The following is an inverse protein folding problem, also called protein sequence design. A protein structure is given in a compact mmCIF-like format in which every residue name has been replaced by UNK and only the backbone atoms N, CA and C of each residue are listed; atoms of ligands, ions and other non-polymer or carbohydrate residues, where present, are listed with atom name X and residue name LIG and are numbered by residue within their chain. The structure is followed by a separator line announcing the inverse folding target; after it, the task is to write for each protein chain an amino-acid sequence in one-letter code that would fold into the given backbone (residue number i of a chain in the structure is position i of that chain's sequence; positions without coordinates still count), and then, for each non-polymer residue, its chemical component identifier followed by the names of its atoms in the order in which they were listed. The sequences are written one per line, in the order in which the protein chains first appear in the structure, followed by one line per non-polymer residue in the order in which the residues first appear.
data_IF_104629967123
#
_entry.id   IF_104629967123
#
_cell.length_a   1.000
_cell.length_b   1.000
_cell.length_c   1.000
_cell.angle_alpha   90.00
_cell.angle_beta   90.00
_cell.angle_gamma   90.00
#
_symmetry.space_group_name_H-M   'P 1'
#
loop_
_entity.id
_entity.type
_entity.pdbx_description
1 polymer ?
#
# COMPACT_ATOMS: atom_id res chain seq x y z
N UNK A 1 -25.74 11.78 -15.84
CA UNK A 1 -26.20 11.31 -17.32
C UNK A 1 -26.15 12.73 -17.79
N UNK A 2 -25.01 12.21 -19.25
CA UNK A 2 -24.75 13.76 -19.92
C UNK A 2 -25.67 14.28 -20.66
N UNK A 3 -25.96 15.81 -19.84
CA UNK A 3 -26.97 16.35 -20.16
C UNK A 3 -26.57 16.96 -21.78
N UNK A 4 -26.52 15.79 -22.99
CA UNK A 4 -26.18 16.41 -24.40
C UNK A 4 -27.20 17.26 -25.33
N UNK A 5 -28.57 17.09 -24.59
CA UNK A 5 -29.24 18.01 -25.68
C UNK A 5 -29.17 19.30 -25.17
N UNK A 6 -28.89 19.88 -23.71
CA UNK A 6 -29.08 21.19 -22.88
C UNK A 6 -27.37 21.87 -24.09
N UNK A 7 -26.58 21.11 -24.41
CA UNK A 7 -25.16 21.49 -24.90
C UNK A 7 -26.04 21.70 -26.06
N UNK A 8 -26.25 20.77 -26.92
CA UNK A 8 -26.27 21.07 -28.45
C UNK A 8 -27.71 22.62 -28.36
N UNK A 9 -28.56 22.42 -27.73
CA UNK A 9 -29.38 23.53 -27.53
C UNK A 9 -29.00 25.06 -27.36
N UNK A 10 -28.29 25.05 -26.27
CA UNK A 10 -27.32 26.07 -26.08
C UNK A 10 -26.74 26.55 -26.92
N UNK A 11 -25.67 25.55 -27.46
CA UNK A 11 -25.05 26.09 -28.84
C UNK A 11 -25.32 26.24 -30.42
N UNK A 12 -26.60 25.85 -30.17
CA UNK A 12 -27.32 26.00 -31.96
C UNK A 12 -28.50 26.88 -31.68
N UNK A 13 -29.00 26.68 -30.86
CA UNK A 13 -30.16 28.06 -30.29
C UNK A 13 -29.63 29.08 -29.87
N UNK A 14 -29.11 29.35 -29.20
CA UNK A 14 -28.70 30.34 -27.60
C UNK A 14 -27.12 31.19 -28.27
N UNK A 15 -27.03 30.42 -29.35
CA UNK A 15 -25.08 30.96 -29.86
C UNK A 15 -24.19 31.22 -29.01
N UNK A 16 -24.39 30.19 -27.87
CA UNK A 16 -23.61 30.73 -26.96
C UNK A 16 -21.68 30.29 -26.91
N UNK A 17 -21.63 30.79 -26.16
CA UNK A 17 -19.95 30.09 -26.19
C UNK A 17 -19.92 29.30 -25.01
N UNK A 18 -18.85 27.98 -25.61
CA UNK A 18 -18.54 27.09 -24.80
C UNK A 18 -17.86 27.49 -23.46
N UNK A 19 -17.53 28.50 -23.06
CA UNK A 19 -17.05 28.81 -22.18
C UNK A 19 -18.43 29.05 -21.21
N UNK A 20 -19.36 29.68 -21.61
CA UNK A 20 -20.54 30.19 -21.36
C UNK A 20 -21.66 28.95 -21.35
N UNK A 21 -21.23 28.03 -22.11
CA UNK A 21 -22.46 26.52 -21.98
C UNK A 21 -21.81 25.82 -20.81
N UNK A 22 -20.12 26.01 -20.52
CA UNK A 22 -19.88 25.22 -19.33
C UNK A 22 -20.63 25.80 -17.78
N UNK A 23 -20.81 27.29 -17.96
CA UNK A 23 -21.13 27.75 -16.68
C UNK A 23 -22.83 27.43 -16.38
N UNK A 24 -23.25 27.08 -17.15
CA UNK A 24 -24.42 26.73 -17.43
C UNK A 24 -24.80 25.61 -16.96
N UNK A 25 -24.27 24.44 -17.72
CA UNK A 25 -24.58 22.92 -17.46
C UNK A 25 -23.98 22.55 -16.60
N UNK A 26 -22.89 23.22 -15.85
CA UNK A 26 -21.93 22.38 -15.21
C UNK A 26 -20.90 21.30 -15.51
N UNK A 27 -20.80 21.20 -16.83
CA UNK A 27 -19.21 20.31 -17.62
C UNK A 27 -18.67 21.11 -17.82
N UNK A 28 -17.15 20.88 -17.96
CA UNK A 28 -16.15 21.27 -18.41
C UNK A 28 -15.77 21.83 -19.63
N UNK A 29 -15.31 22.52 -19.89
CA UNK A 29 -15.33 23.23 -21.37
C UNK A 29 -14.63 21.77 -22.00
N UNK A 30 -14.17 21.54 -21.95
CA UNK A 30 -13.13 20.05 -22.77
C UNK A 30 -13.70 19.81 -23.14
N UNK A 31 -14.92 18.79 -22.02
CA UNK A 31 -15.76 17.83 -22.40
C UNK A 31 -16.80 17.88 -23.31
N UNK A 32 -17.26 19.48 -23.06
CA UNK A 32 -18.33 19.88 -24.45
C UNK A 32 -17.92 20.33 -25.75
N UNK A 33 -16.40 20.60 -25.80
CA UNK A 33 -15.55 20.74 -27.28
C UNK A 33 -15.81 19.08 -27.63
N UNK A 34 -15.59 18.29 -26.75
CA UNK A 34 -15.49 17.12 -27.47
C UNK A 34 -16.68 16.51 -27.92
N UNK A 35 -18.25 16.66 -27.34
CA UNK A 35 -19.38 16.86 -27.69
C UNK A 35 -19.57 17.00 -28.54
N UNK A 36 -18.94 18.63 -29.13
CA UNK A 36 -19.21 19.33 -29.99
C UNK A 36 -18.57 18.70 -31.57
N UNK A 37 -17.31 18.33 -30.76
CA UNK A 37 -16.61 17.77 -32.12
C UNK A 37 -17.12 16.94 -32.80
N UNK A 38 -17.51 15.64 -31.64
CA UNK A 38 -18.52 14.31 -32.45
C UNK A 38 -19.87 14.79 -33.02
N UNK A 39 -20.41 15.37 -32.38
CA UNK A 39 -21.55 16.03 -33.25
C UNK A 39 -21.22 16.56 -34.85
N UNK A 40 -20.21 17.42 -34.76
CA UNK A 40 -19.66 17.74 -36.75
C UNK A 40 -19.37 16.45 -37.14
N UNK A 41 -18.77 15.88 -36.37
CA UNK A 41 -18.10 14.28 -37.02
C UNK A 41 -19.47 13.46 -37.56
N UNK A 42 -20.53 13.53 -36.40
CA UNK A 42 -22.07 12.51 -36.84
C UNK A 42 -22.89 13.20 -38.08
N UNK A 43 -23.46 11.85 -38.85
CA UNK A 43 -24.50 12.43 -39.61
C UNK A 43 -25.31 12.73 -39.07
N UNK A 44 -25.75 13.74 -37.72
CA UNK A 44 -26.77 14.39 -37.34
C UNK A 44 -26.61 15.79 -37.77
N UNK A 45 -27.85 16.38 -37.96
CA UNK A 45 -27.97 17.92 -38.15
C UNK A 45 -28.74 18.19 -36.91
N UNK A 46 -28.48 19.52 -36.96
CA UNK A 46 -29.81 19.99 -36.01
C UNK A 46 -30.43 21.18 -36.86
N UNK A 47 -32.09 21.22 -36.29
CA UNK A 47 -32.64 20.78 -35.56
C UNK A 47 -32.83 18.94 -35.15
N UNK A 48 -32.74 18.69 -34.40
CA UNK A 48 -32.83 16.81 -34.15
C UNK A 48 -34.18 16.50 -34.23
N UNK A 49 -34.18 15.77 -35.07
CA UNK A 49 -35.43 14.84 -35.29
C UNK A 49 -36.33 14.86 -34.14
N UNK A 50 -38.05 14.83 -34.58
CA UNK A 50 -38.62 14.77 -33.06
C UNK A 50 -38.79 13.20 -32.40
N UNK A 51 -38.34 12.93 -31.28
CA UNK A 51 -38.53 11.50 -30.86
C UNK A 51 -36.95 11.25 -30.37
N UNK A 52 -35.55 11.33 -30.49
CA UNK A 52 -34.49 11.93 -30.35
C UNK A 52 -34.33 12.00 -28.94
N UNK A 53 -33.95 10.41 -28.07
CA UNK A 53 -33.82 10.48 -26.53
C UNK A 53 -32.40 10.51 -26.39
N UNK A 54 -32.13 10.91 -24.90
CA UNK A 54 -30.85 11.61 -25.07
C UNK A 54 -30.03 10.23 -24.50
N UNK A 55 -30.39 8.89 -24.84
CA UNK A 55 -29.61 7.63 -25.18
C UNK A 55 -29.52 7.30 -26.39
N UNK A 56 -30.07 7.76 -27.59
CA UNK A 56 -29.78 7.35 -28.66
C UNK A 56 -28.83 8.58 -28.96
N UNK A 57 -29.02 9.75 -28.63
CA UNK A 57 -27.72 10.35 -29.30
C UNK A 57 -26.47 10.45 -28.31
N UNK A 58 -26.58 9.56 -26.98
CA UNK A 58 -25.57 9.05 -26.95
C UNK A 58 -24.62 7.84 -27.63
N UNK A 59 -25.24 6.87 -28.02
CA UNK A 59 -24.93 6.11 -28.81
C UNK A 59 -24.50 6.31 -29.97
N UNK A 60 -25.22 7.58 -30.70
CA UNK A 60 -24.50 7.59 -32.04
C UNK A 60 -23.22 8.60 -31.95
N UNK A 61 -22.78 9.14 -30.88
CA UNK A 61 -21.92 10.65 -30.45
C UNK A 61 -20.76 9.87 -30.01
N UNK A 62 -20.96 8.38 -28.79
CA UNK A 62 -20.43 7.78 -28.68
C UNK A 62 -20.28 6.29 -29.20
N UNK A 63 -19.78 6.09 -30.07
CA UNK A 63 -19.49 4.57 -30.71
C UNK A 63 -19.05 3.54 -29.10
N UNK A 64 -19.97 2.47 -29.46
CA UNK A 64 -19.88 1.44 -27.78
C UNK A 64 -18.62 1.63 -27.69
N UNK A 65 -17.80 1.91 -26.39
CA UNK A 65 -16.82 1.02 -26.30
C UNK A 65 -17.21 -0.27 -25.96
N UNK A 66 -17.48 -1.22 -26.44
CA UNK A 66 -18.17 -2.28 -26.08
C UNK A 66 -17.25 -2.74 -24.45
N UNK A 67 -18.14 -3.60 -23.90
CA UNK A 67 -17.54 -3.94 -22.53
C UNK A 67 -16.43 -4.36 -22.42
N UNK A 68 -15.29 -3.42 -21.87
CA UNK A 68 -13.40 -3.57 -21.89
C UNK A 68 -13.48 -4.78 -21.36
N UNK A 69 -12.85 -5.47 -22.66
CA UNK A 69 -12.52 -7.46 -22.36
C UNK A 69 -12.01 -7.22 -21.10
N UNK A 70 -12.58 -7.96 -20.44
CA UNK A 70 -12.27 -8.42 -18.97
C UNK A 70 -10.51 -8.82 -18.65
N UNK A 71 -10.37 -7.71 -18.26
CA UNK A 71 -8.97 -7.54 -18.39
C UNK A 71 -8.02 -8.76 -17.26
N UNK A 72 -7.34 -9.66 -17.25
CA UNK A 72 -6.88 -11.10 -16.24
C UNK A 72 -6.16 -9.91 -15.51
N UNK A 73 -6.26 -10.20 -13.92
CA UNK A 73 -4.99 -9.93 -13.41
C UNK A 73 -4.27 -10.93 -13.40
N UNK A 74 -2.76 -10.64 -13.19
CA UNK A 74 -1.72 -11.61 -12.87
C UNK A 74 -1.92 -12.03 -11.38
N UNK A 75 -1.45 -13.54 -11.69
CA UNK A 75 -0.98 -13.72 -10.00
C UNK A 75 0.63 -12.98 -9.39
N UNK A 76 0.35 -11.93 -8.57
CA UNK A 76 1.95 -11.52 -8.26
C UNK A 76 1.98 -12.25 -7.22
N UNK A 77 1.69 -13.36 -6.34
CA UNK A 77 2.53 -14.33 -5.71
C UNK A 77 3.65 -14.71 -6.34
N UNK A 78 3.19 -15.00 -7.57
CA UNK A 78 4.42 -16.14 -8.49
C UNK A 78 5.18 -15.06 -8.97
N UNK A 79 4.93 -13.71 -8.91
CA UNK A 79 5.59 -12.95 -9.74
C UNK A 79 6.88 -12.43 -8.23
N UNK A 80 6.29 -12.64 -7.22
CA UNK A 80 6.67 -11.93 -6.32
C UNK A 80 7.93 -12.99 -6.00
N UNK A 81 7.72 -14.28 -6.35
CA UNK A 81 8.88 -15.73 -6.09
C UNK A 81 9.65 -15.65 -6.93
N UNK A 82 9.44 -15.18 -8.38
CA UNK A 82 10.36 -14.90 -9.68
C UNK A 82 11.04 -13.95 -9.35
N UNK A 83 10.50 -12.43 -8.82
CA UNK A 83 11.40 -11.33 -8.79
C UNK A 83 12.87 -11.66 -8.04
N UNK A 84 12.72 -12.40 -7.06
CA UNK A 84 13.98 -13.08 -6.26
C UNK A 84 15.15 -13.61 -7.10
N UNK A 85 14.71 -14.52 -8.28
CA UNK A 85 15.64 -14.99 -8.52
C UNK A 85 16.97 -13.98 -9.68
N UNK A 86 18.10 -14.21 -9.57
CA UNK A 86 19.11 -13.16 -9.93
C UNK A 86 19.31 -13.19 -11.80
N UNK A 87 18.92 -12.05 -12.61
CA UNK A 87 18.21 -11.53 -13.22
C UNK A 87 16.91 -11.49 -13.98
N UNK A 88 15.61 -11.78 -13.07
CA UNK A 88 14.13 -11.36 -13.26
C UNK A 88 14.18 -9.94 -12.95
N UNK A 89 13.25 -9.08 -14.10
CA UNK A 89 12.86 -7.96 -13.97
C UNK A 89 11.36 -7.80 -13.97
N UNK A 90 10.69 -6.99 -13.52
CA UNK A 90 8.96 -6.77 -13.68
C UNK A 90 8.85 -6.78 -15.48
N UNK A 91 9.56 -6.36 -16.07
CA UNK A 91 9.26 -6.20 -17.33
C UNK A 91 9.29 -7.57 -18.29
N UNK A 92 9.99 -8.24 -17.94
CA UNK A 92 10.49 -9.79 -18.31
C UNK A 92 9.36 -10.45 -18.01
N UNK A 93 8.70 -10.30 -16.53
CA UNK A 93 7.37 -11.09 -15.72
C UNK A 93 6.35 -10.80 -16.38
N UNK A 94 6.29 -9.16 -17.51
CA UNK A 94 5.28 -8.42 -18.16
C UNK A 94 5.02 -9.02 -19.67
N UNK A 95 6.42 -9.06 -20.16
CA UNK A 95 6.29 -9.66 -21.50
C UNK A 95 5.75 -11.18 -21.64
N UNK A 96 6.19 -11.84 -20.62
CA UNK A 96 5.79 -13.20 -20.18
C UNK A 96 3.74 -13.24 -20.10
N UNK A 97 3.62 -12.57 -19.07
CA UNK A 97 2.17 -12.32 -18.78
C UNK A 97 1.71 -11.62 -19.95
N UNK A 98 1.96 -11.00 -20.52
CA UNK A 98 1.33 -10.18 -22.34
C UNK A 98 1.44 -10.98 -23.28
N UNK A 99 2.50 -12.00 -23.64
CA UNK A 99 2.07 -13.17 -24.26
C UNK A 99 1.44 -14.37 -23.60
N UNK A 100 1.39 -14.32 -22.75
CA UNK A 100 0.32 -15.27 -22.00
C UNK A 100 -1.63 -14.98 -22.73
N UNK A 101 -1.84 -13.80 -22.28
CA UNK A 101 -3.26 -13.51 -21.96
C UNK A 101 -3.14 -12.40 -23.64
N UNK A 102 -2.42 -11.91 -23.63
CA UNK A 102 -2.10 -10.95 -25.08
C UNK A 102 -3.47 -9.43 -24.80
N UNK A 103 -4.54 -9.51 -25.59
CA UNK A 103 -5.90 -8.58 -25.73
C UNK A 103 -6.32 -8.39 -24.18
N UNK A 104 -6.43 -9.47 -23.45
CA UNK A 104 -6.68 -9.60 -21.77
C UNK A 104 -5.54 -9.05 -21.07
N UNK A 105 -4.60 -8.86 -21.63
CA UNK A 105 -3.56 -8.67 -20.29
C UNK A 105 -3.83 -7.40 -20.38
N UNK A 106 -3.06 -6.47 -18.84
CA UNK A 106 -3.15 -5.28 -18.88
C UNK A 106 -1.38 -4.36 -19.49
N UNK A 107 -1.84 -2.98 -19.66
CA UNK A 107 -0.58 -2.38 -20.18
C UNK A 107 0.88 -2.78 -19.04
N UNK A 108 1.95 -2.65 -19.20
CA UNK A 108 3.13 -2.64 -18.40
C UNK A 108 3.07 -1.37 -16.87
N UNK A 109 2.49 -0.28 -17.53
CA UNK A 109 2.49 0.98 -16.59
C UNK A 109 1.05 0.39 -15.58
N UNK A 110 0.10 -0.37 -15.90
CA UNK A 110 -0.80 -0.66 -15.15
C UNK A 110 -0.36 -1.87 -14.56
N UNK A 111 0.25 -2.59 -14.74
CA UNK A 111 0.62 -4.19 -14.67
C UNK A 111 1.95 -3.57 -13.21
N UNK A 112 2.57 -2.73 -13.23
CA UNK A 112 3.40 -2.24 -12.50
C UNK A 112 2.78 -1.36 -11.14
N UNK A 113 1.62 -0.71 -11.26
CA UNK A 113 0.61 0.04 -10.57
C UNK A 113 0.52 -1.56 -9.27
N UNK A 114 -0.78 -1.53 -10.40
CA UNK A 114 -1.16 -3.15 -9.47
C UNK A 114 -0.31 -4.37 -8.72
N UNK A 115 0.78 -4.34 -9.33
CA UNK A 115 1.83 -5.32 -8.48
C UNK A 115 2.58 -4.22 -7.44
N UNK A 116 2.21 -3.06 -7.98
CA UNK A 116 2.78 -1.87 -6.53
C UNK A 116 1.85 -1.96 -5.18
N UNK A 117 0.41 -1.68 -5.84
CA UNK A 117 -0.83 -1.58 -4.31
C UNK A 117 -0.83 -3.15 -4.26
N UNK A 118 -0.71 -4.27 -4.81
CA UNK A 118 -0.64 -5.59 -4.34
C UNK A 118 0.77 -5.99 -3.02
N UNK A 119 1.76 -5.02 -3.23
CA UNK A 119 2.54 -4.96 -2.49
C UNK A 119 2.45 -4.46 -1.61
N UNK A 120 2.00 -3.07 -1.65
CA UNK A 120 1.80 -2.07 -0.61
C UNK A 120 0.17 -3.06 0.57
N UNK A 121 -0.41 -4.03 -0.01
CA UNK A 121 -1.28 -4.83 1.15
C UNK A 121 -0.41 -5.62 2.00
N UNK A 122 0.41 -6.41 1.72
CA UNK A 122 1.83 -7.19 2.05
C UNK A 122 2.47 -6.33 2.79
N UNK A 123 1.65 -5.62 4.08
CA UNK A 123 1.76 -4.86 4.90
C UNK A 123 2.50 -5.99 5.96
N UNK A 124 3.99 -6.19 5.92
CA UNK A 124 4.92 -7.11 6.71
C UNK A 124 4.78 -5.78 7.99
N UNK A 125 3.70 -6.10 9.38
CA UNK A 125 3.77 -5.63 10.29
C UNK A 125 5.37 -5.50 10.96
N UNK A 126 6.09 -6.66 10.38
CA UNK A 126 7.81 -6.92 11.36
C UNK A 126 8.20 -7.23 9.64
N UNK A 127 9.52 -6.27 9.03
CA UNK A 127 10.24 -6.04 7.93
C UNK A 127 11.44 -7.17 8.77
N UNK A 128 11.38 -8.28 9.08
CA UNK A 128 13.01 -8.62 9.41
C UNK A 128 14.08 -8.60 8.30
N UNK A 129 14.59 -7.63 8.38
CA UNK A 129 15.96 -7.52 8.01
C UNK A 129 16.90 -7.96 9.22
N UNK A 130 17.87 -8.65 9.20
CA UNK A 130 18.22 -8.84 10.44
C UNK A 130 19.02 -7.79 10.63
N UNK A 131 18.39 -7.01 11.51
CA UNK A 131 18.78 -5.61 11.69
C UNK A 131 18.00 -5.06 13.13
N UNK A 132 19.23 -4.90 14.02
CA UNK A 132 19.01 -4.66 15.30
C UNK A 132 18.70 -2.82 14.99
N UNK A 133 17.24 -2.23 15.33
CA UNK A 133 17.21 -0.87 14.98
C UNK A 133 17.44 -0.55 16.54
N UNK A 134 18.32 0.46 16.53
CA UNK A 134 18.73 1.19 18.09
C UNK A 134 18.29 2.24 18.02
N UNK A 135 17.87 3.24 19.27
CA UNK A 135 17.49 4.36 19.39
C UNK A 135 18.26 4.97 19.77
N UNK A 136 19.55 5.16 18.91
CA UNK A 136 20.44 6.33 19.32
C UNK A 136 20.99 6.05 21.10
N UNK A 137 21.24 4.84 22.02
CA UNK A 137 21.77 4.87 22.92
C UNK A 137 23.38 5.03 22.97
N UNK A 138 24.15 6.06 23.85
CA UNK A 138 25.04 6.40 23.62
C UNK A 138 25.82 5.35 24.06
N UNK A 139 25.50 3.76 24.90
CA UNK A 139 26.33 2.59 25.33
C UNK A 139 26.34 2.15 24.14
N UNK A 140 25.66 2.05 22.97
CA UNK A 140 25.46 1.26 21.80
C UNK A 140 25.81 1.92 20.86
N UNK A 141 25.69 3.14 20.27
CA UNK A 141 25.79 3.90 18.97
C UNK A 141 26.90 5.55 19.53
N UNK A 142 27.78 4.98 19.17
CA UNK A 142 29.07 6.26 19.54
C UNK A 142 28.84 7.33 18.46
N UNK A 143 28.29 7.27 17.10
CA UNK A 143 28.14 7.78 16.30
C UNK A 143 26.89 7.71 15.35
N UNK A 144 25.83 8.39 15.51
CA UNK A 144 24.77 7.93 14.56
C UNK A 144 24.95 8.19 12.96
N UNK A 145 24.52 7.51 12.24
CA UNK A 145 24.63 7.51 11.10
C UNK A 145 23.63 6.46 10.29
N UNK A 146 23.31 7.21 8.71
CA UNK A 146 22.01 6.78 8.32
C UNK A 146 22.52 5.16 7.57
N UNK A 147 23.94 5.16 7.04
CA UNK A 147 24.24 3.93 6.17
C UNK A 147 25.08 3.19 7.56
N UNK A 148 25.99 4.08 7.97
CA UNK A 148 26.83 3.06 8.95
C UNK A 148 26.83 3.37 10.37
N UNK A 149 26.27 3.38 10.84
CA UNK A 149 26.37 4.00 12.41
C UNK A 149 27.51 3.40 13.14
N UNK A 150 28.28 4.32 14.22
CA UNK A 150 29.46 3.87 14.40
C UNK A 150 29.28 3.19 15.94
N UNK A 151 29.57 2.24 16.17
CA UNK A 151 28.94 1.22 17.24
C UNK A 151 29.68 0.89 18.29
N UNK A 152 29.56 0.59 19.84
CA UNK A 152 30.14 0.62 20.88
C UNK A 152 31.18 -1.34 20.41
N UNK A 153 32.35 -0.92 20.57
CA UNK A 153 32.83 -2.38 20.49
C UNK A 153 32.41 -3.23 20.78
N UNK A 154 31.38 -3.28 22.25
CA UNK A 154 30.42 -4.29 22.93
C UNK A 154 29.81 -4.79 21.75
N UNK A 155 29.09 -3.85 21.39
CA UNK A 155 27.71 -3.77 20.49
C UNK A 155 28.16 -4.40 19.27
N UNK A 156 29.39 -3.87 18.86
CA UNK A 156 29.80 -4.68 17.27
C UNK A 156 30.44 -5.97 17.58
N UNK A 157 30.90 -6.19 18.58
CA UNK A 157 30.84 -8.02 18.95
C UNK A 157 29.36 -8.91 18.79
N UNK A 158 28.41 -8.11 19.48
CA UNK A 158 27.83 -9.05 19.92
C UNK A 158 26.60 -8.75 18.56
N UNK A 159 27.28 -7.85 17.22
CA UNK A 159 26.17 -7.91 16.12
C UNK A 159 27.07 -9.11 15.22
N UNK A 160 28.40 -8.84 15.31
CA UNK A 160 28.89 -9.96 14.90
C UNK A 160 28.63 -11.22 15.23
N UNK A 161 28.52 -11.53 16.69
CA UNK A 161 28.55 -13.03 16.92
C UNK A 161 27.23 -13.34 16.67
N UNK A 162 26.06 -12.97 16.46
CA UNK A 162 24.66 -13.09 16.37
C UNK A 162 24.51 -12.95 14.55
N UNK A 163 25.57 -12.04 14.02
CA UNK A 163 25.23 -12.25 12.20
C UNK A 163 24.28 -11.15 12.28
N UNK A 164 24.20 -10.06 12.70
CA UNK A 164 22.85 -8.87 12.69
C UNK A 164 23.94 -7.75 12.51
N UNK A 165 23.22 -7.24 11.49
CA UNK A 165 23.70 -5.39 10.90
C UNK A 165 22.31 -4.69 12.48
N UNK A 166 22.98 -3.91 12.74
CA UNK A 166 22.81 -2.86 13.64
C UNK A 166 22.50 -1.57 12.86
N UNK A 167 21.64 -0.74 13.09
CA UNK A 167 21.05 0.68 12.31
C UNK A 167 20.90 1.39 13.44
N UNK A 168 20.96 2.67 13.53
CA UNK A 168 20.80 4.13 14.28
C UNK A 168 19.44 4.21 14.45
N UNK A 169 18.34 4.89 15.14
CA UNK A 169 17.11 5.38 14.52
C UNK A 169 17.43 6.87 13.55
N UNK A 170 16.97 7.58 12.69
CA UNK A 170 16.82 8.88 12.58
C UNK A 170 16.97 9.70 13.78
N UNK A 171 18.06 10.31 14.22
CA UNK A 171 17.18 11.49 15.08
C UNK A 171 16.57 12.54 14.59
N UNK A 172 15.50 12.84 15.62
CA UNK A 172 14.30 13.55 16.05
C UNK A 172 13.36 13.27 15.29
N UNK A 173 12.96 11.94 14.80
CA UNK A 173 12.04 11.23 14.18
C UNK A 173 12.20 9.58 14.85
N UNK A 174 11.75 9.40 15.96
CA UNK A 174 11.69 8.14 16.46
C UNK A 174 10.73 7.55 16.46
N UNK A 175 10.53 6.26 16.47
CA UNK A 175 9.30 5.70 15.59
C UNK A 175 8.47 4.29 16.57
N UNK A 176 8.96 4.44 17.68
CA UNK A 176 9.10 3.15 18.78
C UNK A 176 8.29 3.94 20.13
N UNK A 177 7.24 5.03 20.46
CA UNK A 177 6.71 5.48 21.00
C UNK A 177 5.06 4.88 21.15
N UNK A 178 4.78 4.91 20.18
CA UNK A 178 3.43 4.08 19.93
C UNK A 178 3.17 2.66 20.58
N UNK A 179 4.93 1.49 20.12
CA UNK A 179 5.00 0.75 21.07
C UNK A 179 5.01 0.75 22.57
N UNK A 180 5.82 1.21 22.93
CA UNK A 180 5.91 1.55 24.33
C UNK A 180 4.12 1.89 24.78
N UNK A 181 3.84 2.80 24.57
CA UNK A 181 2.15 3.38 25.07
C UNK A 181 1.37 1.82 24.94
N UNK A 182 1.66 0.67 24.52
CA UNK A 182 0.96 -0.22 24.02
C UNK A 182 1.34 -1.20 25.72
N UNK A 183 2.18 -1.18 25.57
CA UNK A 183 3.02 -1.95 26.79
C UNK A 183 2.72 -0.89 28.26
N UNK A 184 2.39 0.17 28.40
CA UNK A 184 2.42 0.90 29.30
C UNK A 184 1.05 0.75 29.75
N UNK A 185 -0.11 0.88 28.98
CA UNK A 185 -1.31 0.83 28.88
C UNK A 185 -2.15 -0.76 29.21
N UNK A 186 -1.59 -1.77 28.58
CA UNK A 186 -1.30 -3.30 28.60
C UNK A 186 -1.28 -3.69 30.18
N UNK A 187 0.01 -4.02 30.15
CA UNK A 187 0.40 -4.34 31.26
C UNK A 187 0.96 -3.24 32.57
N UNK A 188 1.65 -1.98 32.59
CA UNK A 188 1.65 -1.38 33.55
C UNK A 188 0.52 -0.88 34.28
N UNK A 189 -0.41 -0.69 33.28
CA UNK A 189 -1.53 0.21 34.11
C UNK A 189 -2.28 -0.89 34.88
N UNK A 190 -2.52 -2.31 34.37
CA UNK A 190 -2.82 -3.39 35.47
C UNK A 190 -2.39 -3.75 36.64
N UNK A 191 -1.16 -3.51 36.64
CA UNK A 191 -0.28 -3.69 37.62
C UNK A 191 -0.14 -2.56 38.65
N UNK A 192 -0.44 -1.69 38.57
CA UNK A 192 -0.27 -0.13 39.47
C UNK A 192 -1.15 -0.38 41.07
N UNK A 193 -1.79 -1.32 40.78
CA UNK A 193 -2.80 -1.38 42.26
C UNK A 193 -2.65 -3.09 42.95
N UNK A 194 -1.34 -3.54 41.97
CA UNK A 194 -0.81 -4.98 42.43
C UNK A 194 0.65 -4.34 43.60
N UNK A 195 0.48 -5.16 44.41
CA UNK A 195 1.94 -4.78 45.20
C UNK A 195 2.44 -6.35 44.92
N UNK A 196 3.63 -6.43 45.02
CA UNK A 196 4.36 -8.14 44.87
C UNK A 196 5.72 -7.69 45.96
N UNK A 197 6.10 -8.76 46.25
CA UNK A 197 7.13 -9.29 47.43
C UNK A 197 8.12 -9.66 46.67
N UNK A 198 8.13 -10.20 45.92
CA UNK A 198 9.58 -10.94 45.09
C UNK A 198 9.49 -10.04 43.66
N UNK A 199 10.19 -10.28 42.90
CA UNK A 199 10.61 -10.27 41.63
C UNK A 199 10.13 -11.24 40.57
N UNK A 200 10.39 -12.27 41.25
CA UNK A 200 9.96 -13.63 40.47
C UNK A 200 8.32 -13.73 40.56
N UNK A 201 7.89 -13.33 41.68
CA UNK A 201 6.39 -13.16 41.46
C UNK A 201 5.52 -11.95 40.12
N UNK A 202 6.20 -10.51 40.12
CA UNK A 202 6.40 -9.85 39.83
C UNK A 202 6.76 -9.93 37.83
N UNK A 203 7.54 -11.52 37.85
CA UNK A 203 7.91 -11.78 36.51
C UNK A 203 6.51 -12.36 36.13
N UNK A 204 6.13 -13.39 36.82
CA UNK A 204 5.25 -14.33 36.67
C UNK A 204 3.83 -13.36 36.02
N UNK A 205 3.54 -12.83 36.47
CA UNK A 205 2.21 -11.58 36.18
C UNK A 205 2.52 -10.47 34.87
N UNK A 206 4.02 -10.18 34.81
CA UNK A 206 4.29 -9.49 33.45
C UNK A 206 4.56 -10.62 32.51
N UNK A 207 4.77 -11.64 32.24
CA UNK A 207 4.79 -12.94 31.38
C UNK A 207 3.30 -12.77 30.90
N UNK A 208 2.42 -13.19 32.17
CA UNK A 208 0.80 -13.84 31.62
C UNK A 208 0.08 -12.32 30.70
N UNK A 209 0.22 -11.29 31.22
CA UNK A 209 0.07 -9.98 30.85
C UNK A 209 0.53 -9.91 29.53
N UNK A 210 1.83 -10.43 28.82
CA UNK A 210 2.61 -10.26 27.80
C UNK A 210 1.80 -11.05 26.78
N UNK A 211 1.22 -12.63 27.42
CA UNK A 211 0.64 -13.41 26.44
C UNK A 211 -0.52 -12.63 26.28
N UNK A 212 -1.63 -12.37 26.88
CA UNK A 212 -2.60 -11.95 26.70
C UNK A 212 -2.30 -10.89 25.93
N UNK A 213 -1.38 -9.67 25.65
CA UNK A 213 -1.42 -8.80 24.53
C UNK A 213 -0.94 -9.50 23.77
N UNK A 214 -0.07 -10.13 23.49
CA UNK A 214 0.09 -11.06 22.14
C UNK A 214 -0.60 -11.91 21.35
N UNK A 215 -2.07 -12.40 21.91
CA UNK A 215 -2.85 -12.82 21.62
C UNK A 215 -4.44 -12.46 21.55
N UNK A 216 -3.96 -11.25 21.46
CA UNK A 216 -5.08 -9.86 21.40
C UNK A 216 -4.86 -9.43 19.97
N UNK A 217 -6.38 -9.74 18.78
CA UNK A 217 -6.63 -8.74 18.11
C UNK A 217 -6.13 -7.45 17.51
N UNK A 218 -6.04 -7.38 16.72
CA UNK A 218 -5.56 -5.80 16.50
C UNK A 218 -6.26 -5.33 14.94
N UNK A 219 -7.53 -4.09 15.66
CA UNK A 219 -7.97 -3.84 15.02
C UNK A 219 -7.93 -3.56 13.57
N UNK A 220 -6.95 -2.80 13.37
CA UNK A 220 -6.11 -2.54 11.62
C UNK A 220 -5.77 -3.84 10.88
N UNK A 221 -5.80 -4.64 11.40
CA UNK A 221 -4.81 -6.24 10.81
C UNK A 221 -5.90 -7.73 10.87
N UNK A 222 -6.73 -7.49 11.60
CA UNK A 222 -7.47 -8.64 12.20
C UNK A 222 -7.33 -9.60 12.01
N UNK A 223 -5.87 -9.81 12.76
CA UNK A 223 -4.82 -10.93 13.58
C UNK A 223 -4.30 -10.35 14.81
N UNK A 224 -4.37 -11.56 15.75
CA UNK A 224 -3.08 -11.13 16.76
C UNK A 224 -1.84 -11.15 16.55
N UNK A 225 -0.93 -10.54 17.52
CA UNK A 225 0.56 -10.44 17.17
C UNK A 225 1.20 -11.94 16.95
N UNK A 226 0.74 -12.58 18.07
CA UNK A 226 1.38 -14.22 17.83
C UNK A 226 0.74 -14.86 16.79
N UNK A 227 -0.46 -14.82 16.43
CA UNK A 227 -0.50 -15.95 14.73
C UNK A 227 0.15 -14.68 13.97
N UNK A 228 0.57 -13.47 13.67
CA UNK A 228 1.47 -12.73 12.83
C UNK A 228 3.34 -13.65 12.81
N UNK A 229 3.52 -13.20 14.00
CA UNK A 229 4.49 -14.39 14.76
C UNK A 229 4.79 -15.56 14.01
N UNK A 230 3.68 -16.69 14.41
CA UNK A 230 3.86 -17.50 13.83
C UNK A 230 4.08 -18.21 12.23
N UNK A 231 3.06 -17.04 11.87
CA UNK A 231 2.97 -17.32 10.36
C UNK A 231 4.19 -16.96 9.58
N UNK A 232 4.44 -15.57 9.63
CA UNK A 232 5.60 -14.80 9.13
C UNK A 232 6.80 -14.75 9.65
N UNK A 233 7.39 -14.75 10.94
CA UNK A 233 8.23 -14.99 11.66
C UNK A 233 9.31 -15.90 12.03
N UNK A 234 8.54 -16.72 12.25
CA UNK A 234 9.21 -17.98 13.00
C UNK A 234 9.44 -19.05 11.94
N UNK A 235 8.93 -18.44 10.88
CA UNK A 235 9.59 -19.50 9.41
C UNK A 235 11.01 -19.10 9.02
N UNK A 236 11.32 -17.97 9.43
CA UNK A 236 12.29 -16.83 8.49
C UNK A 236 13.18 -16.75 9.83
N UNK A 237 13.11 -17.01 10.95
CA UNK A 237 14.36 -17.14 12.33
C UNK A 237 15.08 -17.88 11.61
N UNK A 238 16.73 -17.34 12.15
CA UNK A 238 17.66 -18.36 12.24
C UNK A 238 18.00 -19.03 13.30
N UNK A 239 18.99 -20.50 13.10
CA UNK A 239 19.03 -20.79 14.97
C UNK A 239 20.09 -20.06 15.23
N UNK A 240 19.68 -20.14 16.45
CA UNK A 240 20.59 -19.09 18.01
C UNK A 240 22.36 -20.14 17.92
N UNK A 241 22.98 -19.11 17.84
CA UNK A 241 24.50 -19.83 17.83
C UNK A 241 24.85 -20.38 19.15
N UNK A 242 25.35 -21.30 19.12
CA UNK A 242 25.87 -22.80 20.70
C UNK A 242 25.80 -22.15 21.67
N UNK A 243 26.73 -20.89 21.44
CA UNK A 243 27.06 -20.76 23.06
C UNK A 243 26.71 -18.81 22.73
N UNK A 244 26.05 -18.49 24.15
CA UNK A 244 25.76 -16.83 24.36
C UNK A 244 26.97 -16.14 24.18
N UNK A 245 26.41 -15.05 23.61
CA UNK A 245 27.33 -13.78 23.73
C UNK A 245 27.55 -13.46 25.15
N UNK A 246 28.69 -13.37 26.20
CA UNK A 246 29.08 -12.58 27.17
C UNK A 246 30.01 -11.76 27.17
#
# INVERSE_FOLDING_TARGET
MTKINEVLRLKFDCQLSNRNIATCVKIGCSTISEILSRFKLSELGWPLPDGTSELQLTQALYQDKGPSQHKLMPDFALCFKELKRKGMTKRLLWEEYHTQYQACAYGYTQFCEYYTRWFKKKKRSMRQQHLLVLDNLRSAVTKPCRYEPTLNDSYRKLANHYCTAVMSVRPYKPKAENAVLIVERWILMRLRHQVFHTYAELNIVIRNLMHDLNQREMRQIGASRQDLFEMLDKPALKPLSLQPYL
#
